data_IF_784301415305
#
_entry.id   IF_784301415305
#
_cell.length_a   1.000
_cell.length_b   1.000
_cell.length_c   1.000
_cell.angle_alpha   90.00
_cell.angle_beta   90.00
_cell.angle_gamma   90.00
#
_symmetry.space_group_name_H-M   'P 1'
#
loop_
_entity.id
_entity.type
_entity.pdbx_description
1 polymer ?
#
# COMPACT_ATOMS: atom_id res chain seq x y z
N UNK A 1 -38.43 -13.86 32.88
CA UNK A 1 -38.62 -12.92 32.24
C UNK A 1 -37.16 -11.61 32.20
N UNK A 2 -35.95 -12.46 31.51
CA UNK A 2 -35.56 -11.78 31.27
C UNK A 2 -34.52 -10.47 30.24
N UNK A 3 -34.67 -8.97 30.39
CA UNK A 3 -34.67 -8.34 29.12
C UNK A 3 -33.22 -8.58 28.75
N UNK A 4 -33.61 -8.77 27.15
CA UNK A 4 -32.58 -8.79 25.98
C UNK A 4 -32.09 -7.38 25.70
N UNK A 5 -30.53 -7.67 26.17
CA UNK A 5 -29.63 -5.90 25.83
C UNK A 5 -29.89 -5.84 24.53
N UNK A 6 -29.88 -4.81 23.87
CA UNK A 6 -29.61 -4.45 22.25
C UNK A 6 -28.61 -3.44 22.54
N UNK A 7 -27.62 -4.31 22.07
CA UNK A 7 -26.10 -3.47 21.69
C UNK A 7 -26.24 -2.90 20.45
N UNK A 8 -26.83 -1.69 20.65
CA UNK A 8 -26.67 -0.63 19.61
C UNK A 8 -25.48 -0.06 19.03
N UNK A 9 -24.69 -0.73 17.83
CA UNK A 9 -23.40 -0.07 17.68
C UNK A 9 -24.11 0.73 16.84
N UNK A 10 -23.17 1.93 17.56
CA UNK A 10 -22.97 3.25 16.60
C UNK A 10 -21.70 3.37 15.61
N UNK A 11 -22.22 3.10 14.51
CA UNK A 11 -21.64 3.25 13.38
C UNK A 11 -21.44 4.74 13.37
N UNK A 12 -20.08 5.30 13.87
CA UNK A 12 -19.91 6.68 13.62
C UNK A 12 -19.55 7.28 12.22
N UNK A 13 -20.34 7.60 11.58
CA UNK A 13 -19.58 7.86 9.50
C UNK A 13 -18.84 9.17 10.16
N UNK A 14 -17.47 8.78 9.69
CA UNK A 14 -16.52 9.52 9.45
C UNK A 14 -16.70 10.49 8.37
N UNK A 15 -17.09 11.74 7.94
CA UNK A 15 -17.29 12.36 7.11
C UNK A 15 -16.18 13.16 6.65
N UNK A 16 -15.54 12.65 5.85
CA UNK A 16 -14.32 13.02 4.99
C UNK A 16 -14.56 14.22 4.28
N UNK A 17 -14.00 15.49 4.55
CA UNK A 17 -14.37 16.99 3.91
C UNK A 17 -13.04 16.32 3.02
N UNK A 18 -12.90 16.47 1.91
CA UNK A 18 -11.55 16.57 1.37
C UNK A 18 -11.62 18.21 0.50
N UNK A 19 -10.99 19.58 1.37
CA UNK A 19 -11.03 19.87 0.81
C UNK A 19 -9.75 20.60 -0.45
N UNK A 20 -10.40 20.41 -1.55
CA UNK A 20 -9.50 20.77 -2.55
C UNK A 20 -9.46 22.46 -2.58
N UNK A 21 -7.80 22.29 -2.70
CA UNK A 21 -6.84 23.66 -2.95
C UNK A 21 -6.62 23.75 -4.59
N UNK A 22 -7.54 24.33 -5.03
CA UNK A 22 -7.32 24.86 -6.84
C UNK A 22 -6.18 25.61 -6.79
N UNK A 23 -5.16 25.10 -7.67
CA UNK A 23 -4.23 25.66 -7.49
C UNK A 23 -4.70 26.01 -9.24
N UNK A 24 -4.10 27.41 -9.85
CA UNK A 24 -3.79 28.17 -10.80
C UNK A 24 -3.63 27.35 -12.12
N UNK A 25 -4.20 27.58 -12.96
CA UNK A 25 -3.46 26.54 -14.39
C UNK A 25 -2.63 27.40 -15.03
N UNK A 26 -1.77 27.23 -14.95
CA UNK A 26 -0.52 28.25 -16.05
C UNK A 26 -0.96 27.84 -17.65
N UNK A 27 -1.06 28.48 -18.74
CA UNK A 27 -1.20 28.02 -20.43
C UNK A 27 -0.05 27.57 -20.50
N UNK A 28 -0.60 26.43 -21.67
CA UNK A 28 0.23 25.52 -22.04
C UNK A 28 1.58 25.78 -23.48
N UNK A 29 2.52 26.29 -23.02
CA UNK A 29 3.26 26.47 -24.41
C UNK A 29 4.10 24.91 -24.63
N UNK A 30 3.84 25.11 -26.08
CA UNK A 30 4.59 23.54 -26.47
C UNK A 30 5.86 24.31 -27.00
N UNK A 31 6.54 23.31 -26.25
CA UNK A 31 8.29 23.63 -26.36
C UNK A 31 8.56 21.75 -26.72
N UNK A 32 8.66 21.15 -27.92
CA UNK A 32 9.27 19.75 -28.29
C UNK A 32 10.66 20.03 -28.27
N UNK A 33 11.01 19.47 -26.67
CA UNK A 33 12.64 19.23 -26.88
C UNK A 33 13.11 17.92 -27.45
N UNK A 34 13.49 17.31 -28.28
CA UNK A 34 14.37 16.18 -28.68
C UNK A 34 14.70 15.37 -27.09
N UNK A 35 14.34 13.80 -27.70
CA UNK A 35 14.88 13.02 -26.78
C UNK A 35 16.47 13.01 -26.93
N UNK A 36 16.96 13.45 -25.99
CA UNK A 36 18.61 13.06 -26.11
C UNK A 36 18.91 11.91 -24.82
N UNK A 37 19.12 11.41 -25.13
CA UNK A 37 20.48 9.68 -23.81
C UNK A 37 19.99 9.88 -23.00
N UNK A 38 19.34 9.05 -22.65
CA UNK A 38 19.24 8.48 -21.20
C UNK A 38 20.59 8.40 -20.47
N UNK A 39 20.96 9.19 -20.05
CA UNK A 39 21.88 9.45 -18.51
C UNK A 39 21.42 8.32 -17.64
N UNK A 40 22.24 7.15 -17.06
CA UNK A 40 22.26 6.37 -16.10
C UNK A 40 20.82 7.37 -15.16
N UNK A 41 19.60 6.47 -15.06
CA UNK A 41 18.78 6.28 -14.83
C UNK A 41 18.56 6.96 -13.02
N UNK A 42 18.30 7.81 -12.25
CA UNK A 42 18.15 7.86 -10.86
C UNK A 42 17.19 7.56 -10.89
N UNK A 43 17.55 6.99 -9.51
CA UNK A 43 15.84 6.60 -8.73
C UNK A 43 15.09 7.88 -8.55
N UNK A 44 13.60 8.25 -8.79
CA UNK A 44 12.92 8.66 -8.90
C UNK A 44 12.64 9.02 -6.79
N UNK A 45 12.29 7.70 -6.80
CA UNK A 45 12.05 7.60 -5.21
C UNK A 45 12.89 7.31 -4.51
N UNK A 46 13.09 7.99 -3.25
CA UNK A 46 14.64 7.97 -2.56
C UNK A 46 14.49 7.32 -1.33
N UNK A 47 15.10 6.34 -0.85
CA UNK A 47 15.25 6.19 0.33
C UNK A 47 15.90 6.29 1.76
N UNK A 48 15.59 6.73 2.72
CA UNK A 48 16.57 7.03 3.72
C UNK A 48 17.41 6.18 4.18
N UNK A 49 18.68 6.88 4.04
CA UNK A 49 19.99 5.67 4.42
C UNK A 49 19.89 5.17 6.20
N UNK A 50 19.10 5.87 6.60
CA UNK A 50 18.65 5.08 8.02
C UNK A 50 17.90 4.17 7.93
N UNK A 51 16.94 4.00 7.37
CA UNK A 51 15.86 3.33 7.06
C UNK A 51 15.46 3.07 5.58
N UNK A 52 14.77 2.22 5.37
CA UNK A 52 14.19 2.43 3.65
C UNK A 52 12.57 2.57 3.36
N UNK A 53 12.48 2.60 4.30
CA UNK A 53 10.81 2.39 4.44
C UNK A 53 10.62 4.25 5.13
N UNK A 54 11.31 5.22 4.78
CA UNK A 54 10.83 6.55 4.92
C UNK A 54 11.57 7.01 3.82
N UNK A 55 11.09 8.02 3.56
CA UNK A 55 11.23 8.99 2.18
C UNK A 55 12.29 10.36 3.28
N UNK A 56 13.77 10.41 2.90
CA UNK A 56 14.50 11.35 3.29
C UNK A 56 14.24 12.80 3.21
N UNK A 57 13.03 12.98 2.53
CA UNK A 57 12.92 14.47 2.62
C UNK A 57 12.19 14.72 3.67
N UNK A 58 11.56 14.01 4.78
CA UNK A 58 10.20 14.42 5.50
C UNK A 58 10.59 13.39 6.47
N UNK A 59 11.45 12.72 6.63
CA UNK A 59 12.44 12.22 8.09
C UNK A 59 14.04 11.69 8.24
N UNK A 60 14.02 12.36 9.28
CA UNK A 60 15.83 12.29 9.78
C UNK A 60 16.22 11.21 10.60
N UNK A 61 15.23 10.11 11.05
CA UNK A 61 15.64 9.12 11.69
C UNK A 61 14.33 8.78 11.77
N UNK A 62 14.37 7.09 12.06
CA UNK A 62 12.98 6.07 12.24
C UNK A 62 12.04 6.52 13.54
N UNK A 63 11.04 6.23 13.49
CA UNK A 63 10.22 5.91 14.45
C UNK A 63 10.28 5.51 15.64
N UNK A 64 10.43 5.06 16.80
CA UNK A 64 10.28 4.15 17.92
C UNK A 64 8.77 3.22 17.31
N UNK A 65 9.20 2.23 17.51
CA UNK A 65 8.52 0.67 17.06
C UNK A 65 6.93 1.02 16.89
N UNK A 66 6.23 1.37 18.26
CA UNK A 66 5.13 1.72 18.53
C UNK A 66 4.62 2.76 18.11
N UNK A 67 5.18 3.57 17.63
CA UNK A 67 4.67 5.12 16.81
C UNK A 67 4.47 4.58 15.54
N UNK A 68 5.73 4.05 15.27
CA UNK A 68 5.62 3.45 13.54
C UNK A 68 4.74 2.36 13.03
N UNK A 69 4.53 1.61 13.82
CA UNK A 69 3.14 1.02 13.77
C UNK A 69 1.87 1.11 13.89
N UNK A 70 1.67 2.73 14.85
CA UNK A 70 0.25 3.73 14.88
C UNK A 70 0.37 4.36 13.18
N UNK A 71 1.51 4.87 12.95
CA UNK A 71 1.76 5.72 11.87
C UNK A 71 1.71 4.89 10.27
N UNK A 72 2.10 3.53 10.53
CA UNK A 72 1.66 2.66 9.03
C UNK A 72 0.19 2.39 9.35
N UNK A 73 -0.54 1.89 10.52
CA UNK A 73 -1.90 1.87 10.31
C UNK A 73 -2.97 3.04 9.52
N UNK A 74 -2.39 3.87 9.85
CA UNK A 74 -2.94 5.58 9.80
C UNK A 74 -2.74 5.42 8.09
N UNK A 75 -1.78 5.28 7.63
CA UNK A 75 -1.01 5.36 6.47
C UNK A 75 -1.74 4.42 5.39
N UNK A 76 -2.43 3.44 5.66
CA UNK A 76 -2.71 2.30 4.60
C UNK A 76 -4.23 2.67 4.78
N UNK A 77 -4.70 3.13 6.28
CA UNK A 77 -6.51 3.96 6.48
C UNK A 77 -6.43 4.57 4.94
N UNK A 78 -5.55 5.89 4.89
CA UNK A 78 -6.08 7.10 4.18
C UNK A 78 -5.30 6.45 2.92
N UNK A 79 -4.57 5.87 2.57
CA UNK A 79 -3.98 5.42 1.36
C UNK A 79 -5.38 4.88 0.43
N UNK A 80 -6.04 3.61 0.97
CA UNK A 80 -7.11 2.79 1.12
C UNK A 80 -8.26 3.64 0.87
N UNK A 81 -8.64 4.11 1.65
CA UNK A 81 -9.74 5.43 1.59
C UNK A 81 -9.76 6.47 0.67
N UNK A 82 -8.86 6.95 0.75
CA UNK A 82 -8.56 7.79 -0.34
C UNK A 82 -8.67 7.27 -1.71
N UNK A 83 -7.87 6.34 -2.43
CA UNK A 83 -8.13 5.38 -3.66
C UNK A 83 -9.80 5.44 -3.58
N UNK A 84 -10.21 4.41 -2.82
CA UNK A 84 -11.77 4.17 -3.09
C UNK A 84 -12.46 5.61 -3.17
N UNK A 85 -12.29 6.33 -2.44
CA UNK A 85 -13.06 7.48 -2.87
C UNK A 85 -12.74 8.61 -3.90
N UNK A 86 -11.98 8.16 -4.66
CA UNK A 86 -11.10 8.49 -5.95
C UNK A 86 -11.93 7.55 -7.32
N UNK A 87 -12.83 6.70 -6.84
CA UNK A 87 -13.06 5.55 -7.78
C UNK A 87 -11.91 4.72 -8.23
N UNK A 88 -10.73 4.41 -7.28
CA UNK A 88 -9.66 3.77 -7.82
C UNK A 88 -9.63 1.89 -7.21
N UNK A 89 -9.84 1.18 -7.90
CA UNK A 89 -9.89 -0.16 -7.79
C UNK A 89 -8.17 -0.35 -7.16
N UNK A 90 -8.00 -0.54 -5.87
CA UNK A 90 -6.73 -1.03 -5.16
C UNK A 90 -6.80 -2.29 -4.60
N UNK A 91 -5.74 -2.87 -4.59
CA UNK A 91 -5.82 -4.42 -4.06
C UNK A 91 -4.55 -4.71 -3.02
N UNK A 92 -4.42 -5.19 -2.58
CA UNK A 92 -3.72 -6.13 -1.18
C UNK A 92 -2.64 -7.14 -1.99
N UNK A 93 -1.17 -6.90 -2.24
CA UNK A 93 -0.31 -7.37 -2.53
C UNK A 93 0.88 -8.08 -1.87
N UNK A 94 1.77 -8.81 -1.94
CA UNK A 94 2.90 -9.44 -1.16
C UNK A 94 2.56 -9.55 0.14
N UNK A 95 3.62 -8.98 0.92
CA UNK A 95 3.24 -9.27 2.34
C UNK A 95 1.84 -8.76 3.05
N UNK A 96 1.27 -7.91 2.49
CA UNK A 96 0.28 -6.71 2.86
C UNK A 96 -0.83 -8.08 2.32
N UNK A 97 -0.68 -8.40 1.25
CA UNK A 97 -1.59 -9.84 1.21
C UNK A 97 -1.91 -11.02 2.65
N UNK A 98 -0.51 -11.18 2.83
CA UNK A 98 0.02 -12.55 3.56
C UNK A 98 -0.76 -11.83 5.19
N UNK A 99 -0.38 -10.35 5.03
CA UNK A 99 -0.69 -10.00 6.92
C UNK A 99 -2.37 -9.40 6.62
N UNK A 100 -2.97 -9.93 5.75
CA UNK A 100 -4.67 -9.85 5.64
C UNK A 100 -5.00 -11.41 5.78
N UNK A 101 -4.63 -12.63 4.92
CA UNK A 101 -4.74 -13.44 5.61
C UNK A 101 -4.42 -14.34 6.92
N UNK A 102 -3.43 -13.58 8.00
CA UNK A 102 -3.43 -13.72 8.87
C UNK A 102 -4.51 -13.13 9.79
N UNK A 103 -4.81 -11.81 9.60
CA UNK A 103 -5.84 -11.16 10.75
C UNK A 103 -6.02 -9.77 10.49
N UNK A 104 -6.25 -9.48 9.22
CA UNK A 104 -6.25 -8.61 8.37
C UNK A 104 -5.53 -7.35 8.87
N UNK A 105 -4.72 -7.29 9.66
CA UNK A 105 -3.19 -6.35 9.99
C UNK A 105 -1.97 -6.43 9.21
N UNK A 106 -1.66 -5.23 9.26
CA UNK A 106 -0.23 -5.23 9.02
C UNK A 106 0.82 -6.44 9.67
N UNK A 107 1.55 -6.80 8.94
CA UNK A 107 2.70 -7.91 9.62
C UNK A 107 3.53 -7.18 10.79
N UNK A 108 3.86 -7.56 12.00
CA UNK A 108 4.64 -6.42 13.21
C UNK A 108 5.50 -6.82 12.75
N UNK A 109 6.02 -7.52 11.76
CA UNK A 109 7.93 -7.21 11.29
C UNK A 109 8.21 -6.88 10.22
N UNK A 110 7.33 -6.32 9.27
CA UNK A 110 7.01 -5.50 7.88
C UNK A 110 6.90 -3.70 8.65
N UNK A 111 7.66 -2.84 7.94
CA UNK A 111 6.91 -1.65 7.74
C UNK A 111 6.68 -0.95 6.33
N UNK A 112 6.81 -2.42 5.49
CA UNK A 112 5.97 -2.19 4.28
C UNK A 112 4.76 -2.50 3.82
N UNK A 113 3.79 -1.38 3.04
CA UNK A 113 2.42 -2.32 2.47
C UNK A 113 2.59 -1.96 1.27
N UNK A 114 2.21 -2.68 0.59
CA UNK A 114 2.13 -3.68 -0.93
C UNK A 114 1.04 -3.07 -1.61
N UNK A 115 0.72 -2.62 -2.48
CA UNK A 115 -0.63 -2.34 -3.11
C UNK A 115 -0.48 -1.87 -4.15
N UNK A 116 -1.53 -2.80 -5.68
CA UNK A 116 -1.78 -3.00 -6.57
C UNK A 116 -2.42 -2.07 -7.17
N UNK A 117 -2.66 -1.50 -8.36
CA UNK A 117 -3.72 -0.81 -8.94
C UNK A 117 -3.58 -0.92 -10.98
N UNK A 118 -4.34 -0.94 -11.81
CA UNK A 118 -4.35 -1.29 -13.21
C UNK A 118 -4.00 0.10 -13.59
N UNK A 119 -3.04 -0.37 -14.77
CA UNK A 119 -2.54 0.67 -15.60
C UNK A 119 -3.01 2.26 -15.98
N UNK A 120 -4.18 2.01 -16.43
CA UNK A 120 -5.18 3.26 -16.65
C UNK A 120 -5.91 4.18 -15.30
N UNK A 121 -5.94 3.23 -14.11
CA UNK A 121 -6.19 4.18 -13.23
C UNK A 121 -4.79 4.72 -12.49
N UNK A 122 -3.63 4.59 -12.74
CA UNK A 122 -2.78 5.23 -12.73
C UNK A 122 -2.24 6.65 -13.48
N UNK A 123 -2.48 6.44 -14.73
CA UNK A 123 -2.80 7.41 -15.59
C UNK A 123 -3.93 8.43 -15.48
N UNK A 124 -4.71 8.17 -14.80
CA UNK A 124 -5.66 9.17 -14.53
C UNK A 124 -5.09 9.74 -12.99
N UNK A 125 -4.38 8.87 -11.92
CA UNK A 125 -4.08 9.47 -11.26
C UNK A 125 -2.68 10.52 -11.49
N UNK A 126 -1.91 10.45 -12.39
CA UNK A 126 -0.84 10.90 -12.67
C UNK A 126 -1.65 12.20 -13.57
N UNK A 127 -2.74 12.32 -14.17
CA UNK A 127 -3.18 13.89 -14.89
C UNK A 127 -3.81 14.49 -13.72
N UNK A 128 -4.40 14.26 -12.80
CA UNK A 128 -5.17 14.74 -12.15
C UNK A 128 -4.91 14.91 -10.46
N UNK A 129 -4.23 14.44 -9.65
CA UNK A 129 -3.30 13.85 -8.66
C UNK A 129 -2.29 13.55 -8.44
N UNK A 130 -1.44 13.96 -9.29
CA UNK A 130 0.29 14.40 -8.79
C UNK A 130 0.17 15.38 -8.42
N UNK A 131 1.16 14.58 -6.92
CA UNK A 131 1.71 15.94 -5.80
C UNK A 131 0.44 16.67 -4.76
N UNK A 132 -0.55 16.02 -5.56
CA UNK A 132 -1.98 16.46 -4.14
C UNK A 132 -1.84 15.88 -3.23
N UNK A 133 -1.87 17.18 -1.99
CA UNK A 133 -1.80 16.69 -0.34
C UNK A 133 -3.52 16.25 -0.33
N UNK A 134 -3.46 15.22 0.45
CA UNK A 134 -4.67 15.43 1.45
C UNK A 134 -4.65 15.31 2.83
N UNK A 135 -5.60 15.93 3.52
CA UNK A 135 -5.84 16.05 5.00
C UNK A 135 -6.32 15.24 5.84
N UNK A 136 -6.05 14.50 6.52
CA UNK A 136 -6.91 13.31 7.47
C UNK A 136 -6.79 13.84 9.01
N UNK A 137 -7.61 14.11 9.73
CA UNK A 137 -8.06 13.67 11.27
C UNK A 137 -8.29 12.75 11.44
N UNK A 138 -7.61 12.16 12.95
CA UNK A 138 -8.44 11.04 13.10
C UNK A 138 -8.58 10.97 14.56
N UNK A 139 -9.56 10.28 15.34
CA UNK A 139 -9.34 10.71 17.03
C UNK A 139 -8.36 10.67 17.76
N UNK A 140 -6.93 9.77 16.86
CA UNK A 140 -5.97 9.83 17.98
C UNK A 140 -4.56 11.14 17.61
N UNK A 141 -5.41 11.27 16.67
CA UNK A 141 -4.16 12.57 15.66
C UNK A 141 -5.34 13.69 15.44
N UNK A 142 -5.62 14.42 16.51
CA UNK A 142 -6.86 15.22 16.39
C UNK A 142 -6.06 16.76 15.91
N UNK A 143 -4.92 16.91 15.80
CA UNK A 143 -4.19 18.10 14.70
C UNK A 143 -4.28 17.94 13.29
N UNK A 144 -4.69 16.30 12.95
CA UNK A 144 -4.40 16.37 12.07
C UNK A 144 -3.35 15.77 11.11
N UNK A 145 -3.19 14.76 10.30
CA UNK A 145 -1.77 15.01 9.30
C UNK A 145 -2.00 14.93 7.36
N UNK A 146 -1.29 15.65 7.03
CA UNK A 146 -0.61 15.37 5.91
C UNK A 146 -0.19 14.58 4.64
N UNK A 147 -1.37 14.02 4.12
CA UNK A 147 -0.81 13.09 2.88
C UNK A 147 -0.32 13.49 1.76
N UNK A 148 0.53 12.94 0.51
CA UNK A 148 0.62 13.13 -0.50
C UNK A 148 0.53 12.19 -1.43
N UNK A 149 -0.19 12.00 -2.95
CA UNK A 149 0.31 11.20 -3.59
C UNK A 149 1.23 11.47 -5.03
N UNK A 150 2.57 11.02 -4.67
CA UNK A 150 2.90 11.62 -5.66
C UNK A 150 3.08 10.44 -6.91
N UNK A 151 3.03 10.57 -8.05
CA UNK A 151 3.30 9.95 -9.30
C UNK A 151 4.74 10.03 -9.88
N UNK A 152 5.68 8.67 -10.30
CA UNK A 152 6.82 9.05 -10.66
C UNK A 152 6.60 9.49 -12.10
N UNK A 153 7.31 10.15 -12.62
CA UNK A 153 7.29 10.96 -13.93
C UNK A 153 7.65 9.60 -15.44
N UNK A 154 8.30 8.77 -14.78
CA UNK A 154 8.48 7.45 -15.49
C UNK A 154 7.43 6.43 -15.97
N UNK A 155 6.00 6.59 -14.94
CA UNK A 155 5.19 5.73 -15.04
C UNK A 155 5.07 5.06 -16.44
N UNK A 156 4.73 5.93 -16.96
CA UNK A 156 4.71 5.48 -18.34
C UNK A 156 5.45 4.45 -19.51
N UNK A 157 6.47 4.49 -18.69
CA UNK A 157 7.76 3.16 -19.36
C UNK A 157 7.83 2.04 -18.93
N UNK A 158 7.61 1.04 -20.00
CA UNK A 158 7.58 -0.40 -19.74
C UNK A 158 8.73 -0.91 -19.34
N UNK A 159 9.96 -0.27 -19.12
CA UNK A 159 11.28 -0.61 -19.05
C UNK A 159 11.22 -0.99 -17.73
N UNK A 160 11.49 -2.21 -17.43
CA UNK A 160 11.94 -2.73 -16.01
C UNK A 160 13.46 -2.52 -16.21
N UNK A 161 13.30 -1.66 -14.68
CA UNK A 161 14.91 -1.22 -14.15
C UNK A 161 14.55 -0.78 -12.67
N UNK A 162 16.18 -1.02 -11.85
CA UNK A 162 15.40 -0.87 -10.52
C UNK A 162 15.38 0.82 -9.99
N UNK A 163 15.48 1.66 -11.33
CA UNK A 163 15.69 2.72 -10.81
C UNK A 163 14.15 2.99 -11.25
N UNK A 164 13.69 2.64 -11.44
CA UNK A 164 11.97 2.56 -12.37
C UNK A 164 11.06 1.82 -11.77
N UNK A 165 11.05 1.22 -10.42
CA UNK A 165 10.58 0.08 -10.24
C UNK A 165 8.94 0.13 -9.37
N UNK A 166 8.66 1.67 -9.15
CA UNK A 166 7.61 1.84 -7.98
C UNK A 166 7.09 3.23 -9.21
N UNK A 167 5.88 2.98 -9.33
CA UNK A 167 4.44 3.89 -10.22
C UNK A 167 4.39 4.96 -9.44
N UNK A 168 4.49 5.09 -8.19
CA UNK A 168 3.07 6.01 -7.56
C UNK A 168 3.80 5.83 -6.03
N UNK A 169 4.26 6.51 -5.05
CA UNK A 169 3.91 7.12 -3.40
C UNK A 169 2.56 7.63 -3.05
N UNK A 170 2.55 6.87 -1.64
CA UNK A 170 2.06 7.64 -0.64
C UNK A 170 2.68 7.56 0.72
N UNK A 171 2.88 9.24 1.22
CA UNK A 171 3.59 9.76 1.78
C UNK A 171 3.06 10.39 2.44
N UNK A 172 2.86 10.09 4.26
CA UNK A 172 2.71 10.91 5.27
C UNK A 172 3.67 11.83 5.74
N UNK A 173 3.36 13.26 5.52
CA UNK A 173 4.66 13.98 5.37
C UNK A 173 4.93 14.59 6.81
N UNK A 174 4.70 14.13 7.69
CA UNK A 174 4.95 14.03 9.15
C UNK A 174 5.83 13.42 9.37
N UNK A 175 5.78 11.75 9.24
CA UNK A 175 6.47 10.96 9.48
C UNK A 175 7.40 10.15 8.71
N UNK A 176 7.34 11.15 7.22
CA UNK A 176 8.02 10.27 6.08
C UNK A 176 7.74 8.76 6.05
N UNK A 177 6.99 8.05 6.25
CA UNK A 177 6.57 6.79 6.03
C UNK A 177 6.03 6.99 4.82
N UNK A 178 5.79 5.69 3.80
CA UNK A 178 5.35 5.67 2.68
C UNK A 178 4.92 4.13 2.36
N UNK A 179 3.43 4.14 1.18
CA UNK A 179 3.25 3.14 0.47
C UNK A 179 3.66 3.37 -0.48
N UNK A 180 4.38 2.06 -1.18
CA UNK A 180 4.59 2.09 -2.50
C UNK A 180 3.60 1.67 -4.00
N UNK A 181 2.95 1.87 -4.35
CA UNK A 181 1.96 1.35 -5.96
C UNK A 181 2.35 1.04 -6.88
N UNK A 182 2.28 -0.10 -6.98
CA UNK A 182 2.67 -0.92 -8.20
C UNK A 182 1.45 -1.30 -9.30
N UNK A 183 1.62 -0.45 -10.31
CA UNK A 183 0.97 -0.68 -11.58
C UNK A 183 0.70 -1.56 -12.62
N UNK A 184 -0.07 -2.63 -12.50
CA UNK A 184 0.19 -3.99 -13.45
C UNK A 184 -0.48 -3.53 -14.97
N UNK A 185 0.05 -4.07 -15.79
CA UNK A 185 0.00 -3.72 -17.23
C UNK A 185 -0.50 -4.97 -17.78
N UNK A 186 -1.59 -5.42 -18.83
CA UNK A 186 -1.45 -6.21 -19.89
C UNK A 186 -0.22 -6.54 -20.55
N UNK A 187 -0.25 -7.99 -20.77
CA UNK A 187 0.95 -7.79 -21.68
C UNK A 187 0.63 -8.12 -22.85
N UNK A 188 1.06 -7.83 -24.43
CA UNK A 188 0.80 -8.71 -25.67
C UNK A 188 0.71 -10.33 -25.18
N UNK A 189 0.25 -10.77 -25.75
CA UNK A 189 -0.03 -12.73 -25.89
C UNK A 189 1.26 -12.68 -26.87
N UNK A 190 2.24 -13.52 -26.22
CA UNK A 190 3.25 -13.97 -26.75
C UNK A 190 2.83 -14.84 -28.06
N UNK A 191 2.17 -15.56 -28.15
CA UNK A 191 1.16 -16.45 -29.20
C UNK A 191 -0.05 -16.46 -29.46
N UNK A 192 -0.98 -16.41 -30.11
CA UNK A 192 -2.26 -16.38 -30.87
C UNK A 192 -3.30 -17.38 -30.08
N UNK A 193 -4.16 -17.24 -29.61
CA UNK A 193 -4.57 -17.88 -28.41
C UNK A 193 -4.19 -17.80 -26.94
N UNK A 194 -2.64 -17.60 -26.90
CA UNK A 194 -2.34 -17.44 -25.16
C UNK A 194 -3.29 -16.73 -24.69
N UNK A 195 -3.05 -17.09 -23.48
CA UNK A 195 -4.29 -16.14 -22.31
C UNK A 195 -3.50 -14.71 -21.89
N UNK A 196 -4.20 -13.75 -21.71
CA UNK A 196 -3.97 -12.70 -21.40
C UNK A 196 -2.87 -12.54 -20.01
N UNK A 197 -1.86 -12.32 -19.73
CA UNK A 197 -0.65 -12.31 -18.83
C UNK A 197 -0.86 -10.10 -18.01
N UNK A 198 -0.69 -10.35 -17.08
CA UNK A 198 -0.30 -8.99 -16.22
C UNK A 198 1.13 -8.64 -15.90
N UNK A 199 1.72 -7.48 -15.81
CA UNK A 199 3.07 -7.47 -15.24
C UNK A 199 2.69 -6.45 -14.68
N UNK A 200 3.89 -6.14 -13.37
CA UNK A 200 4.19 -5.15 -12.89
C UNK A 200 5.76 -4.44 -13.20
N UNK A 201 6.36 -3.76 -12.99
CA UNK A 201 7.46 -3.35 -13.18
C UNK A 201 8.53 -3.95 -12.57
N UNK A 202 8.50 -4.55 -11.12
CA UNK A 202 9.06 -5.37 -10.48
C UNK A 202 9.54 -6.53 -10.93
N UNK A 203 8.73 -7.09 -12.00
CA UNK A 203 8.99 -8.57 -12.83
C UNK A 203 7.91 -9.37 -12.59
N UNK A 204 6.82 -9.34 -12.02
CA UNK A 204 5.98 -10.08 -11.11
C UNK A 204 5.00 -10.27 -12.48
N UNK A 205 4.65 -11.38 -12.68
CA UNK A 205 3.64 -11.85 -13.87
C UNK A 205 2.59 -12.79 -13.41
N UNK A 206 1.39 -12.49 -13.48
CA UNK A 206 0.10 -12.84 -13.30
C UNK A 206 -1.10 -13.10 -14.46
N UNK A 207 -1.57 -14.47 -14.26
CA UNK A 207 -3.00 -14.49 -15.16
C UNK A 207 -3.89 -13.43 -14.51
N UNK A 208 -4.64 -13.21 -15.61
CA UNK A 208 -5.58 -11.98 -15.58
C UNK A 208 -6.49 -12.70 -14.59
N UNK A 209 -6.91 -13.98 -14.80
CA UNK A 209 -7.87 -14.87 -13.70
C UNK A 209 -7.24 -15.02 -12.49
N UNK A 210 -6.21 -14.47 -11.90
CA UNK A 210 -5.31 -14.61 -10.76
C UNK A 210 -5.64 -13.16 -9.93
N UNK A 211 -5.51 -12.07 -10.53
CA UNK A 211 -5.90 -11.21 -9.99
C UNK A 211 -7.53 -10.88 -10.39
N UNK A 212 -8.22 -11.14 -10.97
CA UNK A 212 -9.70 -10.81 -11.03
C UNK A 212 -10.82 -11.86 -11.60
N UNK A 213 -11.92 -11.73 -11.06
CA UNK A 213 -12.25 -10.48 -10.70
C UNK A 213 -11.97 -10.18 -9.37
N UNK A 214 -11.74 -8.90 -8.20
CA UNK A 214 -11.17 -8.39 -7.01
C UNK A 214 -12.69 -9.04 -6.40
N UNK A 215 -12.34 -9.39 -4.84
CA UNK A 215 -13.00 -9.41 -4.21
C UNK A 215 -12.73 -8.34 -2.91
N UNK A 216 -14.34 -7.97 -2.12
CA UNK A 216 -14.07 -6.95 -1.54
C UNK A 216 -14.19 -7.36 0.10
N UNK A 217 -13.12 -6.93 1.23
CA UNK A 217 -12.24 -7.35 2.34
C UNK A 217 -12.80 -6.45 2.98
N UNK A 218 -11.83 -6.12 4.55
CA UNK A 218 -11.49 -5.15 4.99
C UNK A 218 -9.51 -5.46 5.54
N UNK A 219 -8.96 -4.15 5.67
CA UNK A 219 -7.67 -4.59 5.73
C UNK A 219 -7.59 -3.23 7.01
N UNK A 220 -6.91 -3.57 8.21
CA UNK A 220 -6.80 -2.18 9.19
C UNK A 220 -7.52 -1.88 9.75
N UNK A 221 -8.94 -2.10 9.21
CA UNK A 221 -10.21 -1.82 9.78
C UNK A 221 -10.99 -1.00 8.95
N UNK A 222 -10.51 -0.73 7.53
CA UNK A 222 -11.13 0.17 6.28
C UNK A 222 -11.46 -0.85 4.96
N UNK A 223 -12.43 -0.63 4.24
CA UNK A 223 -12.34 -1.67 2.94
C UNK A 223 -11.35 -1.56 1.99
N UNK A 224 -11.07 -2.90 1.73
CA UNK A 224 -10.01 -3.49 1.28
C UNK A 224 -10.34 -3.75 -0.70
N UNK A 225 -9.43 -4.83 -1.00
CA UNK A 225 -9.99 -5.62 -2.09
C UNK A 225 -8.56 -6.35 -2.25
N UNK A 226 -8.87 -7.62 -2.79
CA UNK A 226 -8.00 -8.46 -2.76
C UNK A 226 -8.17 -9.67 -4.14
N UNK A 227 -6.92 -9.90 -4.76
CA UNK A 227 -6.83 -11.03 -5.73
C UNK A 227 -8.21 -12.15 -5.83
N UNK A 228 -8.51 -12.63 -6.99
CA UNK A 228 -9.18 -13.46 -6.50
C UNK A 228 -8.97 -14.80 -6.29
N UNK A 229 -7.54 -15.22 -6.75
CA UNK A 229 -6.89 -16.69 -6.51
C UNK A 229 -5.40 -16.20 -5.45
N UNK A 230 -5.89 -15.09 -4.22
CA UNK A 230 -5.16 -14.84 -3.20
C UNK A 230 -4.51 -16.07 -2.75
N UNK A 231 -5.00 -17.46 -2.73
CA UNK A 231 -4.16 -18.36 -2.18
C UNK A 231 -2.85 -19.23 -2.76
N UNK A 232 -3.20 -19.06 -4.33
CA UNK A 232 -2.05 -19.77 -5.21
C UNK A 232 -1.10 -18.44 -4.90
N UNK A 233 -1.32 -16.89 -4.83
CA UNK A 233 -0.43 -16.00 -5.13
C UNK A 233 -0.10 -15.85 -4.18
N UNK A 234 -0.36 -16.11 -2.85
CA UNK A 234 0.29 -16.26 -1.34
C UNK A 234 1.76 -17.65 -1.10
N UNK A 235 0.75 -18.63 -1.72
CA UNK A 235 1.68 -20.13 -2.13
C UNK A 235 2.72 -20.02 -2.99
N UNK A 236 2.54 -19.42 -4.50
CA UNK A 236 3.83 -19.01 -5.30
C UNK A 236 4.48 -18.37 -4.80
N UNK A 237 4.60 -17.54 -3.92
CA UNK A 237 5.62 -16.26 -3.55
C UNK A 237 6.09 -16.66 -1.79
N UNK A 238 5.24 -17.03 -1.46
CA UNK A 238 5.83 -18.02 0.42
C UNK A 238 5.40 -19.02 0.18
N UNK A 239 5.28 -19.72 -0.16
CA UNK A 239 4.98 -21.25 -0.23
C UNK A 239 3.86 -21.81 1.45
N UNK A 240 3.64 -22.79 0.80
CA UNK A 240 2.21 -23.25 1.59
C UNK A 240 2.42 -22.89 3.50
N UNK A 241 4.14 -22.70 4.02
CA UNK A 241 4.05 -23.12 5.27
C UNK A 241 3.61 -21.58 5.70
N UNK A 242 4.00 -19.92 4.97
CA UNK A 242 3.42 -19.27 5.24
C UNK A 242 2.02 -19.01 5.58
N UNK A 243 0.95 -19.80 4.98
CA UNK A 243 -0.38 -19.84 5.31
C UNK A 243 -0.85 -20.88 6.46
N UNK A 244 0.22 -21.57 6.90
CA UNK A 244 -0.14 -22.37 8.01
C UNK A 244 0.58 -22.50 9.56
N UNK A 245 1.84 -22.23 9.21
CA UNK A 245 3.24 -22.02 9.99
C UNK A 245 2.39 -20.34 10.97
N UNK A 246 1.84 -20.88 12.30
CA UNK A 246 1.60 -19.98 13.42
C UNK A 246 2.77 -19.32 13.99
N UNK A 247 4.35 -20.02 13.76
CA UNK A 247 5.31 -19.47 14.23
C UNK A 247 6.44 -19.07 13.38
N UNK A 248 7.04 -17.75 12.88
CA UNK A 248 8.04 -16.86 12.30
C UNK A 248 8.38 -15.41 12.76
N UNK A 249 9.68 -15.08 12.58
CA UNK A 249 10.11 -13.94 12.72
C UNK A 249 10.28 -13.94 14.03
N UNK A 250 10.33 -14.56 15.10
CA UNK A 250 10.11 -14.44 15.97
C UNK A 250 9.16 -13.88 16.97
N UNK A 251 7.83 -14.44 16.30
CA UNK A 251 6.54 -14.15 16.66
C UNK A 251 5.45 -15.76 16.47
N UNK A 252 4.49 -15.31 17.37
CA UNK A 252 3.58 -16.37 17.40
C UNK A 252 2.12 -15.97 16.93
N UNK A 253 1.71 -17.00 16.31
CA UNK A 253 0.01 -16.46 15.97
C UNK A 253 -1.09 -16.57 17.26
N UNK A 254 -1.74 -15.73 17.70
CA UNK A 254 -2.48 -15.98 18.48
C UNK A 254 -3.94 -16.10 17.86
N UNK A 255 -4.74 -17.50 17.95
CA UNK A 255 -6.16 -17.30 17.07
C UNK A 255 -7.41 -16.62 17.54
N UNK A 256 -7.41 -16.59 19.04
CA UNK A 256 -8.57 -16.31 19.63
C UNK A 256 -8.13 -14.51 19.44
N UNK A 257 -7.42 -13.74 19.31
CA UNK A 257 -7.71 -12.04 19.12
C UNK A 257 -6.93 -12.05 17.37
N UNK A 258 -6.78 -13.37 16.65
CA UNK A 258 -6.26 -12.68 15.55
C UNK A 258 -4.81 -12.20 15.41
N UNK A 259 -4.18 -12.25 16.02
CA UNK A 259 -2.69 -11.24 16.06
C UNK A 259 -1.38 -12.08 16.08
N UNK A 260 -0.65 -11.68 15.73
CA UNK A 260 1.32 -12.27 16.03
C UNK A 260 1.43 -11.16 16.88
N UNK A 261 1.97 -11.94 18.07
CA UNK A 261 2.57 -11.42 19.06
C UNK A 261 4.05 -12.37 19.30
N UNK A 262 5.08 -10.63 19.79
CA UNK A 262 6.75 -11.62 19.45
C UNK A 262 6.66 -11.83 20.47
N UNK A 263 7.37 -13.44 20.84
CA UNK A 263 7.57 -14.70 21.52
C UNK A 263 8.85 -13.97 22.24
N UNK A 264 8.34 -13.52 23.91
CA UNK A 264 9.35 -13.37 24.96
C UNK A 264 10.22 -14.38 25.29
N UNK A 265 11.60 -13.68 25.13
CA UNK A 265 12.81 -14.58 25.70
C UNK A 265 12.34 -14.61 26.84
N UNK A 266 12.78 -16.59 27.56
CA UNK A 266 13.07 -17.17 28.78
C UNK A 266 13.24 -15.95 29.36
N UNK A 267 14.73 -14.85 29.45
CA UNK A 267 14.93 -14.02 30.31
C UNK A 267 14.25 -13.02 30.63
N UNK A 268 12.94 -12.57 30.30
CA UNK A 268 11.88 -11.88 30.75
C UNK A 268 11.00 -12.16 31.77
N UNK A 269 10.68 -14.01 31.86
CA UNK A 269 10.13 -14.71 32.60
C UNK A 269 10.82 -14.19 34.04
N UNK A 270 11.93 -14.45 33.95
CA UNK A 270 13.13 -14.54 35.34
C UNK A 270 12.98 -13.60 36.02
N UNK A 271 12.69 -11.75 35.40
CA UNK A 271 12.02 -10.69 36.66
C UNK A 271 11.09 -9.86 37.01
N UNK A 272 9.76 -10.99 36.73
CA UNK A 272 8.93 -11.04 37.22
C UNK A 272 8.58 -11.64 38.69
#
# INVERSE_FOLDING_TARGET
MKPTSILTSSLLAVSVSAAAITNTIPSRQDSQQPFSSISAEHEYFKQASFNPQYDPRFASEPLPYVQQKAAMQVLIQTCLSTLADLGIEAWLMHNTLLGWWWGQHNLPWTSEADLQIAAHSLSFLAAYYNMTMFFFKYPDVPEGRHFRLEINPHFASTTVSPANHVDARWIDLQTGLYIDLAAIRYERPRAPGAAPTLRDKRGFHYADTDIFPLWETTYEGVNAMIPHNFKRLLVDEFGVSALTDMRTNSHFFQEDTMTWEHARSEKEFSEL
#
